data_IF_695493613525
#
_entry.id   IF_695493613525
#
_cell.length_a   1.000
_cell.length_b   1.000
_cell.length_c   1.000
_cell.angle_alpha   90.00
_cell.angle_beta   90.00
_cell.angle_gamma   90.00
#
_symmetry.space_group_name_H-M   'P 1'
#
loop_
_entity.id
_entity.type
_entity.pdbx_description
1 polymer ?
#
# COMPACT_ATOMS: atom_id res chain seq x y z
N UNK A 1 -12.43 -45.53 33.59
CA UNK A 1 -13.75 -44.89 32.69
C UNK A 1 -13.24 -43.45 32.67
N UNK A 2 -11.94 -42.55 33.68
CA UNK A 2 -11.82 -41.39 33.32
C UNK A 2 -10.64 -41.33 32.52
N UNK A 3 -9.73 -41.93 32.18
CA UNK A 3 -8.64 -42.00 31.32
C UNK A 3 -9.39 -42.01 30.02
N UNK A 4 -10.60 -42.79 29.45
CA UNK A 4 -11.01 -42.54 28.25
C UNK A 4 -11.87 -41.58 27.46
N UNK A 5 -12.65 -40.63 28.64
CA UNK A 5 -12.76 -39.24 28.63
C UNK A 5 -11.69 -38.35 28.20
N UNK A 6 -10.68 -38.10 29.08
CA UNK A 6 -9.45 -37.79 28.89
C UNK A 6 -9.35 -37.11 27.57
N UNK A 7 -8.63 -38.50 26.65
CA UNK A 7 -8.19 -39.04 25.35
C UNK A 7 -9.53 -38.75 24.09
N UNK A 8 -10.53 -38.91 24.57
CA UNK A 8 -11.87 -38.24 23.83
C UNK A 8 -11.78 -36.68 23.32
N UNK A 9 -11.33 -35.93 24.48
CA UNK A 9 -11.34 -34.64 24.14
C UNK A 9 -9.95 -33.74 24.09
N UNK A 10 -8.79 -34.55 23.90
CA UNK A 10 -7.65 -34.35 23.22
C UNK A 10 -7.82 -34.31 21.74
N UNK A 11 -8.60 -35.47 21.87
CA UNK A 11 -8.64 -35.88 20.17
C UNK A 11 -10.10 -34.65 19.33
N UNK A 12 -10.52 -34.46 19.77
CA UNK A 12 -11.60 -33.43 19.20
C UNK A 12 -10.78 -32.28 19.53
N UNK A 13 -9.81 -31.50 19.67
CA UNK A 13 -8.86 -30.48 19.88
C UNK A 13 -8.08 -30.65 18.88
N UNK A 14 -7.94 -31.80 18.36
CA UNK A 14 -6.58 -31.60 17.21
C UNK A 14 -7.07 -31.79 16.23
N UNK A 15 -8.48 -31.68 15.79
CA UNK A 15 -9.17 -31.27 14.36
C UNK A 15 -9.56 -30.12 13.92
N UNK A 16 -9.25 -29.59 14.15
CA UNK A 16 -9.24 -28.26 14.07
C UNK A 16 -8.05 -27.27 13.89
N UNK A 17 -6.98 -27.86 13.62
CA UNK A 17 -6.06 -27.17 12.27
C UNK A 17 -6.06 -26.99 11.09
N UNK A 18 -6.87 -25.91 10.67
CA UNK A 18 -6.86 -24.77 9.69
C UNK A 18 -6.08 -25.28 8.12
N UNK A 19 -7.52 -25.11 7.40
CA UNK A 19 -6.97 -25.22 6.08
C UNK A 19 -6.33 -23.75 5.82
N UNK A 20 -5.17 -23.87 5.33
CA UNK A 20 -4.40 -23.06 4.92
C UNK A 20 -4.16 -22.39 3.94
N UNK A 21 -5.11 -21.66 3.48
CA UNK A 21 -5.92 -21.25 1.89
C UNK A 21 -4.28 -20.27 1.52
N UNK A 22 -3.87 -20.97 0.81
CA UNK A 22 -2.31 -20.79 0.15
C UNK A 22 -2.57 -19.74 -0.22
N UNK A 23 -2.14 -18.80 -0.08
CA UNK A 23 -2.41 -16.73 -0.88
C UNK A 23 -1.60 -16.91 -1.80
N UNK A 24 -2.37 -16.67 -3.05
CA UNK A 24 -1.94 -17.03 -4.53
C UNK A 24 -0.42 -15.97 -4.80
N UNK A 25 0.76 -16.54 -5.23
CA UNK A 25 1.64 -15.99 -5.50
C UNK A 25 1.41 -14.55 -5.85
N UNK A 26 2.13 -13.62 -5.45
CA UNK A 26 2.24 -11.95 -5.53
C UNK A 26 2.59 -11.65 -7.25
N UNK A 27 2.26 -11.38 -7.86
CA UNK A 27 2.63 -11.15 -9.20
C UNK A 27 3.88 -10.36 -8.86
N UNK A 28 5.32 -10.57 -9.49
CA UNK A 28 5.92 -10.21 -9.38
C UNK A 28 5.68 -8.85 -10.38
N UNK A 29 6.38 -7.89 -10.05
CA UNK A 29 6.49 -6.22 -10.74
C UNK A 29 6.99 -6.78 -12.12
N UNK A 30 6.39 -6.59 -13.06
CA UNK A 30 7.00 -6.93 -14.39
C UNK A 30 7.84 -6.35 -15.06
N UNK A 31 8.88 -6.53 -15.40
CA UNK A 31 10.03 -5.83 -15.67
C UNK A 31 9.54 -4.51 -16.80
N UNK A 32 10.38 -3.33 -16.72
CA UNK A 32 9.60 -2.16 -17.36
C UNK A 32 10.33 -2.63 -18.62
N UNK A 33 9.59 -1.94 -20.03
CA UNK A 33 10.15 -2.08 -21.22
C UNK A 33 11.19 -2.19 -21.68
N UNK A 34 12.29 -2.85 -22.51
CA UNK A 34 13.51 -2.89 -23.02
C UNK A 34 13.22 -0.83 -23.86
N UNK A 35 14.27 -0.26 -24.12
CA UNK A 35 14.44 0.98 -24.41
C UNK A 35 14.53 0.47 -25.71
N UNK A 36 14.88 -0.12 -26.51
CA UNK A 36 14.41 -0.47 -27.86
C UNK A 36 12.94 0.16 -28.11
N UNK A 37 12.14 -1.11 -27.51
CA UNK A 37 10.33 -0.51 -27.44
C UNK A 37 10.09 0.71 -26.73
N UNK A 38 10.80 1.27 -26.22
CA UNK A 38 10.37 2.69 -25.84
C UNK A 38 10.75 3.95 -26.81
N UNK A 39 12.06 3.56 -27.60
CA UNK A 39 12.24 4.13 -28.58
C UNK A 39 11.67 4.07 -29.44
N UNK A 40 10.60 3.26 -29.90
CA UNK A 40 9.44 3.01 -31.21
C UNK A 40 8.72 3.98 -30.83
N UNK A 41 7.91 4.08 -29.69
CA UNK A 41 7.04 5.07 -29.46
C UNK A 41 6.88 6.23 -29.89
N UNK A 42 5.94 6.28 -30.43
CA UNK A 42 5.64 8.04 -30.98
C UNK A 42 4.42 8.71 -30.39
N UNK A 43 2.79 8.15 -31.06
CA UNK A 43 1.63 9.01 -30.22
C UNK A 43 1.05 7.55 -29.17
N UNK A 44 0.92 7.97 -28.10
CA UNK A 44 0.52 6.76 -26.92
C UNK A 44 -1.00 7.85 -26.90
N UNK A 45 -2.02 6.71 -27.14
CA UNK A 45 -2.88 6.56 -26.07
C UNK A 45 -3.49 6.34 -24.96
N UNK A 46 -4.15 6.84 -23.74
CA UNK A 46 -4.47 6.70 -22.71
C UNK A 46 -5.38 6.25 -22.79
N UNK A 47 -5.81 4.88 -22.28
CA UNK A 47 -7.39 4.82 -22.49
C UNK A 47 -7.70 4.21 -20.55
N UNK A 48 -8.48 4.57 -20.19
CA UNK A 48 -9.56 4.43 -18.82
C UNK A 48 -10.58 2.86 -19.11
N UNK A 49 -9.60 1.86 -18.51
CA UNK A 49 -10.49 0.48 -18.82
C UNK A 49 -11.24 0.55 -17.69
N UNK A 50 -11.93 -1.07 -17.25
CA UNK A 50 -13.08 -1.06 -16.05
C UNK A 50 -12.64 -0.48 -14.95
N UNK A 51 -13.59 0.02 -14.05
CA UNK A 51 -13.65 0.10 -12.69
C UNK A 51 -14.25 -1.15 -12.26
N UNK A 52 -14.25 -1.79 -10.71
CA UNK A 52 -14.84 -2.42 -10.79
C UNK A 52 -16.61 -1.68 -9.96
N UNK A 53 -17.60 -2.08 -10.30
CA UNK A 53 -19.07 -2.43 -9.87
C UNK A 53 -19.29 -2.29 -7.89
N UNK A 54 -18.41 -2.74 -7.32
CA UNK A 54 -18.49 -2.93 -6.55
C UNK A 54 -17.02 -1.91 -5.29
N UNK A 55 -17.11 -1.67 -4.04
CA UNK A 55 -16.08 -1.35 -3.43
C UNK A 55 -15.88 -2.91 -2.05
N UNK A 56 -14.85 -3.34 -2.29
CA UNK A 56 -14.32 -3.97 -1.30
C UNK A 56 -13.91 -3.42 0.20
N UNK A 57 -14.85 -3.85 1.43
CA UNK A 57 -14.26 -3.96 2.83
C UNK A 57 -13.73 -5.25 3.50
N UNK A 58 -12.96 -5.45 3.86
CA UNK A 58 -11.89 -6.26 4.58
C UNK A 58 -11.24 -5.91 5.68
N UNK A 59 -11.44 -6.55 6.99
CA UNK A 59 -12.00 -7.89 7.20
C UNK A 59 -13.96 -7.57 7.03
N UNK A 60 -14.80 -7.98 6.86
CA UNK A 60 -15.81 -8.31 7.55
C UNK A 60 -15.73 -9.11 8.48
N UNK A 61 -15.98 -8.60 9.89
CA UNK A 61 -16.34 -9.25 10.85
C UNK A 61 -17.78 -9.50 11.20
N UNK A 62 -18.20 -10.42 10.76
CA UNK A 62 -20.05 -10.67 11.17
C UNK A 62 -20.14 -10.14 12.38
N UNK A 63 -21.06 -9.67 12.51
CA UNK A 63 -22.10 -8.83 13.82
C UNK A 63 -21.86 -10.50 15.15
N UNK A 64 -22.10 -11.13 14.88
CA UNK A 64 -22.26 -12.51 15.61
C UNK A 64 -21.17 -13.03 15.85
N UNK A 65 -20.02 -13.06 15.17
CA UNK A 65 -18.76 -13.36 15.61
C UNK A 65 -17.90 -12.47 16.13
N UNK A 66 -18.24 -11.02 15.96
CA UNK A 66 -17.97 -9.82 16.85
C UNK A 66 -18.46 -10.23 18.11
N UNK A 67 -19.22 -10.20 18.18
CA UNK A 67 -20.25 -10.77 19.82
C UNK A 67 -19.39 -11.90 20.12
N UNK A 68 -19.02 -13.15 19.25
CA UNK A 68 -18.68 -14.14 20.27
C UNK A 68 -17.08 -13.70 20.53
N UNK A 69 -16.21 -13.18 19.68
CA UNK A 69 -15.05 -13.09 20.60
C UNK A 69 -15.61 -12.23 21.68
N UNK A 70 -15.77 -10.95 21.50
CA UNK A 70 -16.01 -10.21 22.25
C UNK A 70 -16.53 -10.64 23.61
N UNK A 71 -17.31 -11.60 23.62
CA UNK A 71 -18.25 -12.30 24.93
C UNK A 71 -16.75 -13.37 25.37
N UNK A 72 -15.95 -14.18 24.47
CA UNK A 72 -14.65 -15.10 24.54
C UNK A 72 -14.03 -14.24 25.51
N UNK A 73 -13.27 -13.01 24.98
CA UNK A 73 -12.71 -12.10 25.41
C UNK A 73 -12.84 -11.91 27.28
N UNK A 74 -13.91 -11.53 27.08
CA UNK A 74 -14.18 -10.91 28.60
C UNK A 74 -14.41 -12.01 29.38
N UNK A 75 -14.70 -13.23 29.05
CA UNK A 75 -15.10 -14.03 29.62
C UNK A 75 -13.69 -14.47 30.18
N UNK A 76 -12.77 -14.57 29.68
CA UNK A 76 -11.09 -14.99 29.83
C UNK A 76 -10.79 -13.85 30.90
N UNK A 77 -10.64 -12.75 30.48
CA UNK A 77 -10.22 -11.68 31.32
C UNK A 77 -10.88 -11.48 32.44
N UNK A 78 -12.24 -11.90 32.92
CA UNK A 78 -12.99 -12.44 34.02
C UNK A 78 -12.52 -13.23 34.89
N UNK A 79 -12.09 -14.41 34.66
CA UNK A 79 -11.66 -15.59 34.69
C UNK A 79 -10.20 -15.66 35.41
N UNK A 80 -9.54 -14.76 34.52
CA UNK A 80 -7.93 -14.60 35.22
C UNK A 80 -8.36 -13.73 36.46
N UNK A 81 -8.93 -12.80 36.45
CA UNK A 81 -8.99 -11.41 37.49
C UNK A 81 -9.60 -12.15 38.52
N UNK A 82 -10.45 -13.08 38.54
CA UNK A 82 -11.26 -13.88 39.89
C UNK A 82 -10.43 -14.65 40.04
N UNK A 83 -9.52 -15.54 39.83
CA UNK A 83 -8.86 -16.21 40.14
C UNK A 83 -7.40 -15.79 40.64
N UNK A 84 -7.07 -15.50 40.18
CA UNK A 84 -5.54 -14.67 40.46
C UNK A 84 -5.54 -14.66 42.52
N UNK A 85 -6.58 -13.82 42.86
CA UNK A 85 -7.01 -13.24 44.27
C UNK A 85 -7.13 -14.88 44.92
N UNK A 86 -8.27 -16.20 44.42
CA UNK A 86 -8.13 -17.36 44.92
C UNK A 86 -7.04 -18.06 45.52
N UNK A 87 -5.72 -17.74 44.69
CA UNK A 87 -3.95 -18.44 44.78
C UNK A 87 -3.30 -17.74 45.65
N UNK A 88 -3.82 -17.30 46.55
CA UNK A 88 -2.60 -16.29 47.48
C UNK A 88 -3.29 -17.34 49.01
N UNK A 89 -1.74 -18.02 49.44
CA UNK A 89 -1.75 -18.62 50.52
C UNK A 89 -2.02 -18.27 52.15
N UNK A 90 -3.45 -18.29 51.83
CA UNK A 90 -3.98 -18.27 53.18
C UNK A 90 -4.74 -19.40 53.94
N UNK A 91 -4.89 -19.24 55.23
CA UNK A 91 -5.44 -20.24 55.98
C UNK A 91 -6.64 -21.11 55.77
N UNK A 92 -7.45 -20.84 54.75
CA UNK A 92 -8.82 -21.33 54.12
C UNK A 92 -8.70 -22.02 52.97
N UNK A 93 -7.72 -22.73 52.79
CA UNK A 93 -7.53 -23.40 51.58
C UNK A 93 -8.66 -24.35 50.63
N UNK A 94 -9.15 -24.94 52.03
CA UNK A 94 -10.16 -25.84 51.44
C UNK A 94 -11.40 -25.38 51.67
N UNK A 95 -11.64 -24.41 51.83
CA UNK A 95 -13.67 -23.33 51.79
C UNK A 95 -12.81 -22.89 50.40
N UNK A 96 -11.85 -22.17 50.36
CA UNK A 96 -11.39 -21.37 48.56
C UNK A 96 -11.71 -22.60 47.23
N UNK A 97 -11.81 -24.11 47.67
CA UNK A 97 -11.42 -25.35 46.59
C UNK A 97 -12.61 -25.27 46.25
N UNK A 98 -14.13 -25.17 47.40
CA UNK A 98 -15.03 -25.16 46.90
C UNK A 98 -16.39 -24.06 46.39
N UNK A 99 -15.92 -23.39 46.74
CA UNK A 99 -16.54 -21.89 46.73
C UNK A 99 -16.00 -20.73 45.39
N UNK A 100 -15.08 -21.18 45.60
CA UNK A 100 -14.19 -20.23 44.16
C UNK A 100 -14.97 -20.47 42.75
N UNK A 101 -14.85 -22.19 42.39
CA UNK A 101 -15.31 -22.68 40.82
C UNK A 101 -16.93 -21.71 40.72
N UNK A 102 -17.06 -21.96 41.80
CA UNK A 102 -19.18 -21.66 41.59
C UNK A 102 -18.98 -20.43 41.28
N UNK A 103 -18.31 -19.46 42.07
CA UNK A 103 -18.29 -17.71 42.06
C UNK A 103 -17.91 -17.24 41.07
N UNK A 104 -17.23 -18.05 39.97
CA UNK A 104 -16.08 -17.51 38.89
C UNK A 104 -17.03 -17.87 37.76
N UNK A 105 -18.26 -18.89 37.59
CA UNK A 105 -18.86 -19.29 37.00
C UNK A 105 -19.68 -18.12 36.93
N UNK A 106 -20.01 -17.89 38.01
CA UNK A 106 -21.60 -16.57 38.17
C UNK A 106 -21.33 -15.80 37.69
N UNK A 107 -19.74 -15.34 37.81
CA UNK A 107 -19.24 -13.95 37.48
C UNK A 107 -19.13 -13.92 35.89
N UNK A 108 -18.46 -14.74 35.61
CA UNK A 108 -18.31 -15.13 33.84
C UNK A 108 -19.48 -14.36 32.77
N UNK A 109 -20.66 -15.41 33.31
CA UNK A 109 -21.60 -14.79 32.39
C UNK A 109 -22.56 -13.79 32.64
N UNK A 110 -22.18 -12.73 33.50
CA UNK A 110 -22.25 -10.77 33.23
C UNK A 110 -21.47 -10.68 33.16
N UNK A 111 -20.17 -10.90 33.04
CA UNK A 111 -18.73 -10.12 32.30
C UNK A 111 -19.32 -10.62 30.67
N UNK A 112 -19.41 -11.49 30.70
CA UNK A 112 -19.48 -12.17 28.94
C UNK A 112 -20.58 -11.09 28.26
N UNK A 113 -21.70 -11.09 28.84
CA UNK A 113 -22.94 -10.29 28.68
C UNK A 113 -22.72 -8.67 28.88
N UNK A 114 -22.58 -8.40 29.57
CA UNK A 114 -21.51 -6.91 29.05
C UNK A 114 -21.13 -6.09 28.35
N UNK A 115 -19.71 -7.26 27.84
CA UNK A 115 -18.69 -6.81 27.08
C UNK A 115 -19.22 -7.01 25.64
N UNK A 116 -19.83 -8.64 25.45
CA UNK A 116 -20.46 -8.27 24.26
C UNK A 116 -21.68 -7.38 23.55
N UNK A 117 -22.19 -6.66 25.15
CA UNK A 117 -22.94 -5.36 24.67
C UNK A 117 -21.91 -3.81 24.43
N UNK A 118 -21.04 -3.88 24.65
CA UNK A 118 -19.70 -3.22 24.99
C UNK A 118 -18.88 -2.68 23.48
N UNK A 119 -18.85 -4.37 23.11
CA UNK A 119 -18.12 -4.94 21.69
C UNK A 119 -19.59 -4.34 20.92
N UNK A 120 -20.17 -5.02 20.89
CA UNK A 120 -21.78 -4.92 19.79
C UNK A 120 -22.01 -3.35 19.62
N UNK A 121 -21.67 -2.32 20.52
CA UNK A 121 -21.97 -0.59 20.51
C UNK A 121 -20.61 -0.34 19.54
N UNK A 122 -19.58 -1.20 19.49
CA UNK A 122 -18.23 -0.79 19.27
C UNK A 122 -17.95 -1.00 17.82
N UNK A 123 -18.87 -2.39 17.48
CA UNK A 123 -19.30 -2.49 16.04
C UNK A 123 -19.78 -1.60 15.24
N UNK A 124 -20.64 -0.92 15.95
CA UNK A 124 -21.59 -0.24 15.30
C UNK A 124 -22.77 -0.84 14.75
N UNK A 125 -23.69 -0.28 14.56
CA UNK A 125 -24.90 -1.00 13.98
C UNK A 125 -24.85 -1.49 13.02
N UNK A 126 -25.48 -3.13 13.03
CA UNK A 126 -25.11 -3.60 11.83
C UNK A 126 -25.55 -2.93 10.19
N UNK A 127 -26.64 -2.20 10.63
CA UNK A 127 -26.66 -1.10 9.65
C UNK A 127 -26.02 -0.29 8.69
N UNK A 128 -25.07 0.25 9.79
CA UNK A 128 -23.87 1.40 9.35
C UNK A 128 -22.73 0.08 8.52
N UNK A 129 -22.51 -0.61 9.34
CA UNK A 129 -21.80 -1.34 8.78
C UNK A 129 -21.93 -2.41 7.14
N UNK A 130 -22.83 -2.45 7.14
CA UNK A 130 -23.74 -3.02 5.73
C UNK A 130 -23.74 -1.87 4.81
N UNK A 131 -24.07 -0.65 5.13
CA UNK A 131 -23.87 0.15 4.11
C UNK A 131 -22.64 0.97 3.91
N UNK A 132 -21.61 0.62 4.32
CA UNK A 132 -20.41 1.50 4.32
C UNK A 132 -19.74 0.39 2.74
N UNK A 133 -19.58 -0.01 2.22
CA UNK A 133 -19.67 -0.98 0.65
C UNK A 133 -20.06 -0.08 -0.38
N UNK A 134 -21.52 0.91 0.17
CA UNK A 134 -22.55 1.34 -0.64
C UNK A 134 -21.93 2.56 -0.76
N UNK A 135 -21.43 3.72 0.36
CA UNK A 135 -21.20 5.25 0.57
C UNK A 135 -19.83 4.56 -0.37
N UNK A 136 -18.65 3.90 0.05
CA UNK A 136 -17.30 3.93 -0.84
C UNK A 136 -17.57 3.85 -1.88
N UNK A 137 -18.56 2.88 -2.57
CA UNK A 137 -18.30 2.46 -4.08
C UNK A 137 -19.27 3.86 -4.69
N UNK A 138 -20.49 4.64 -3.70
CA UNK A 138 -20.92 5.68 -4.57
C UNK A 138 -19.71 6.50 -4.74
N UNK A 139 -18.98 6.79 -3.87
CA UNK A 139 -17.89 8.07 -4.09
C UNK A 139 -16.64 7.36 -4.75
N UNK A 140 -16.35 6.23 -4.94
CA UNK A 140 -15.51 5.99 -5.97
C UNK A 140 -16.31 6.27 -7.54
N UNK A 141 -17.49 6.01 -7.47
CA UNK A 141 -18.32 6.20 -8.99
C UNK A 141 -18.22 7.67 -9.57
N UNK A 142 -18.44 8.62 -8.21
CA UNK A 142 -18.37 9.60 -8.72
C UNK A 142 -17.13 9.93 -8.61
N UNK A 143 -16.10 9.94 -8.21
CA UNK A 143 -14.93 10.18 -8.72
C UNK A 143 -14.37 10.00 -9.86
N UNK A 144 -14.90 8.77 -10.48
CA UNK A 144 -14.13 8.25 -11.65
C UNK A 144 -12.90 7.76 -11.55
N UNK A 145 -12.64 7.27 -11.17
CA UNK A 145 -11.14 7.03 -10.54
C UNK A 145 -10.09 6.33 -11.79
N UNK A 146 -10.63 5.85 -13.39
CA UNK A 146 -10.26 5.43 -14.00
C UNK A 146 -10.39 6.45 -15.23
N UNK A 147 -11.01 7.02 -15.69
CA UNK A 147 -11.23 8.55 -15.93
C UNK A 147 -10.16 9.55 -15.50
N UNK A 148 -10.13 9.59 -14.34
CA UNK A 148 -8.95 10.53 -13.18
C UNK A 148 -7.51 10.16 -13.42
N UNK A 149 -7.53 9.03 -13.57
CA UNK A 149 -6.30 8.72 -13.86
C UNK A 149 -5.81 8.51 -15.37
N UNK A 150 -6.51 8.01 -16.29
CA UNK A 150 -6.30 8.42 -17.84
C UNK A 150 -5.78 9.79 -17.74
N UNK A 151 -6.41 10.68 -17.38
CA UNK A 151 -6.23 11.93 -17.62
C UNK A 151 -5.24 12.73 -17.01
N UNK A 152 -5.12 12.36 -15.84
CA UNK A 152 -3.52 12.83 -14.79
C UNK A 152 -2.33 12.33 -15.46
N UNK A 153 -2.59 10.64 -15.36
CA UNK A 153 -1.14 9.89 -16.52
C UNK A 153 -1.11 10.67 -17.60
N UNK A 154 -1.76 10.92 -18.71
CA UNK A 154 -1.73 11.43 -19.94
C UNK A 154 -0.89 13.17 -20.03
N UNK A 155 -1.57 13.89 -19.13
CA UNK A 155 -0.89 15.31 -18.48
C UNK A 155 0.56 15.16 -18.01
N UNK A 156 0.66 14.12 -16.92
CA UNK A 156 2.18 13.73 -15.91
C UNK A 156 2.89 13.09 -16.95
N UNK A 157 2.74 12.51 -17.87
CA UNK A 157 3.53 11.16 -19.11
C UNK A 157 4.02 13.06 -20.06
N UNK A 158 3.08 13.91 -20.52
CA UNK A 158 3.75 15.16 -21.44
C UNK A 158 4.54 16.06 -20.60
N UNK A 159 4.30 15.90 -19.49
CA UNK A 159 5.00 17.07 -18.72
C UNK A 159 6.71 16.70 -18.43
N UNK A 160 6.45 15.27 -18.02
CA UNK A 160 7.68 14.36 -17.22
C UNK A 160 8.53 13.94 -18.69
N UNK A 161 8.17 14.14 -19.83
CA UNK A 161 8.83 13.16 -20.95
C UNK A 161 8.47 14.04 -22.56
N UNK A 162 8.74 15.64 -21.87
CA UNK A 162 9.02 16.52 -23.03
C UNK A 162 10.50 16.74 -23.65
N UNK A 163 11.19 15.84 -23.21
CA UNK A 163 12.22 15.70 -24.44
C UNK A 163 12.43 14.38 -24.83
N UNK A 164 11.53 13.95 -24.98
CA UNK A 164 11.25 12.73 -25.64
C UNK A 164 10.41 12.96 -26.35
N UNK A 165 10.41 11.88 -28.16
CA UNK A 165 9.36 12.89 -29.06
C UNK A 165 8.33 12.10 -28.35
N UNK A 166 7.85 11.82 -27.42
CA UNK A 166 6.20 11.27 -27.40
C UNK A 166 5.43 12.14 -26.88
N UNK A 167 4.45 11.31 -27.56
CA UNK A 167 3.27 12.63 -27.35
C UNK A 167 1.77 11.65 -26.85
N UNK A 168 1.56 12.00 -25.84
CA UNK A 168 0.10 11.37 -24.60
C UNK A 168 -1.15 12.15 -25.29
N UNK A 169 -2.23 11.42 -25.30
CA UNK A 169 -3.36 11.46 -25.90
C UNK A 169 -4.49 10.47 -24.95
N UNK A 170 -4.74 11.92 -23.99
CA UNK A 170 -6.26 11.06 -23.21
C UNK A 170 -7.47 10.42 -24.22
N UNK A 171 -7.45 9.13 -24.60
CA UNK A 171 -8.72 8.84 -25.45
C UNK A 171 -9.99 8.68 -24.65
N UNK A 172 -10.93 9.42 -24.91
CA UNK A 172 -11.83 9.72 -23.98
C UNK A 172 -13.04 9.50 -25.18
N UNK A 173 -12.98 9.26 -26.51
CA UNK A 173 -14.20 9.48 -27.66
C UNK A 173 -13.31 8.51 -28.41
N UNK A 174 -14.45 8.04 -29.26
CA UNK A 174 -14.10 7.71 -30.91
C UNK A 174 -13.48 8.11 -32.09
N UNK A 175 -13.28 9.44 -31.69
CA UNK A 175 -12.56 10.15 -32.62
C UNK A 175 -11.07 10.81 -32.36
N UNK A 176 -10.48 9.46 -31.81
CA UNK A 176 -9.62 9.88 -31.22
C UNK A 176 -8.23 9.70 -32.44
N UNK A 177 -6.88 10.54 -32.73
CA UNK A 177 -6.21 10.83 -33.46
C UNK A 177 -5.51 9.26 -33.66
N UNK A 178 -5.27 8.55 -34.97
CA UNK A 178 -3.98 7.49 -35.00
C UNK A 178 -3.20 7.60 -33.65
N UNK A 179 -3.00 6.33 -32.95
CA UNK A 179 -2.04 6.04 -31.54
C UNK A 179 -1.44 5.14 -32.12
N UNK A 180 -0.15 4.50 -31.87
CA UNK A 180 0.97 3.85 -32.16
C UNK A 180 0.56 2.66 -31.06
N UNK A 181 0.53 2.99 -29.81
CA UNK A 181 0.53 2.34 -28.76
C UNK A 181 -0.56 3.13 -28.16
N UNK A 182 -1.15 1.71 -26.38
CA UNK A 182 -2.26 2.10 -26.09
C UNK A 182 -1.36 2.22 -24.38
N UNK A 183 -2.09 2.84 -23.89
CA UNK A 183 -1.75 2.38 -22.33
C UNK A 183 -3.37 2.39 -21.84
N UNK A 184 -3.27 1.22 -21.63
CA UNK A 184 -5.03 0.95 -20.78
C UNK A 184 -4.45 0.36 -19.29
N UNK A 185 -5.32 1.55 -18.52
CA UNK A 185 -5.21 1.74 -17.36
C UNK A 185 -6.54 1.12 -16.38
N UNK A 186 -6.45 0.23 -15.76
CA UNK A 186 -7.94 -0.39 -15.57
C UNK A 186 -7.84 -0.47 -13.77
N UNK A 187 -8.91 0.18 -13.31
CA UNK A 187 -8.84 -0.08 -11.69
C UNK A 187 -9.58 -1.80 -11.46
N UNK A 188 -8.83 -2.26 -10.65
CA UNK A 188 -9.34 -3.33 -10.28
C UNK A 188 -9.71 -3.39 -8.82
N UNK A 189 -9.06 -2.90 -8.02
CA UNK A 189 -9.87 -3.07 -6.99
C UNK A 189 -9.94 -1.52 -5.81
N UNK A 190 -11.14 -1.45 -5.06
CA UNK A 190 -10.97 0.02 -4.43
C UNK A 190 -11.59 -0.99 -3.39
N UNK A 191 -11.14 -0.16 -1.94
CA UNK A 191 -11.79 -0.43 -0.77
C UNK A 191 -11.34 -0.19 0.90
N UNK A 192 -11.94 -0.53 1.62
CA UNK A 192 -10.89 -0.28 3.15
C UNK A 192 -10.67 -1.48 3.69
N UNK A 193 -9.37 -1.86 3.98
CA UNK A 193 -8.53 -3.24 4.67
C UNK A 193 -8.43 -2.76 5.32
N UNK A 194 -8.32 -3.60 6.72
CA UNK A 194 -7.56 -3.54 7.35
C UNK A 194 -7.46 -4.74 8.38
N UNK A 195 -7.00 -5.02 9.57
CA UNK A 195 -6.49 -6.35 10.16
C UNK A 195 -7.53 -7.23 10.49
N UNK A 196 -7.68 -8.31 10.10
CA UNK A 196 -8.96 -9.26 10.49
C UNK A 196 -9.05 -9.95 12.00
N UNK A 197 -7.95 -9.64 12.67
CA UNK A 197 -7.84 -10.05 14.00
C UNK A 197 -8.60 -9.33 15.12
N UNK A 198 -8.61 -8.37 14.32
CA UNK A 198 -9.42 -7.09 15.45
C UNK A 198 -10.84 -6.48 15.76
N UNK A 199 -11.78 -6.43 16.67
CA UNK A 199 -13.25 -5.93 16.88
C UNK A 199 -13.09 -4.69 16.11
N UNK A 200 -13.82 -3.92 15.34
CA UNK A 200 -13.52 -2.88 14.73
C UNK A 200 -11.80 -2.23 14.30
N UNK A 201 -11.76 -2.92 13.07
CA UNK A 201 -10.07 -2.61 13.23
C UNK A 201 -10.05 -1.29 12.51
N UNK A 202 -8.62 -0.60 12.63
CA UNK A 202 -8.43 0.85 11.80
C UNK A 202 -8.26 0.11 10.54
N UNK A 203 -8.72 1.09 9.31
CA UNK A 203 -9.26 0.26 7.86
C UNK A 203 -8.04 1.83 7.34
N UNK A 204 -7.35 1.02 6.03
CA UNK A 204 -6.99 1.58 5.19
C UNK A 204 -7.70 2.01 3.71
N UNK A 205 -7.88 2.81 3.15
CA UNK A 205 -8.08 3.11 1.71
C UNK A 205 -6.89 2.12 0.97
N UNK A 206 -7.23 1.71 0.11
CA UNK A 206 -7.19 0.76 -0.81
C UNK A 206 -7.24 1.27 -2.09
N UNK A 207 -6.61 1.29 -3.12
CA UNK A 207 -6.40 1.19 -4.74
C UNK A 207 -5.95 0.69 -5.32
N UNK A 208 -5.92 -0.55 -5.90
CA UNK A 208 -5.18 -1.32 -6.78
C UNK A 208 -5.65 -1.42 -8.34
N UNK A 209 -4.63 -0.76 -9.11
CA UNK A 209 -4.60 -0.41 -10.86
C UNK A 209 -3.35 -1.50 -11.48
N UNK A 210 -4.62 -1.73 -12.72
CA UNK A 210 -3.66 -2.24 -13.35
C UNK A 210 -2.92 -1.54 -14.60
N UNK A 211 -2.26 -1.61 -15.28
CA UNK A 211 -1.65 -0.95 -16.23
C UNK A 211 -0.89 -1.70 -17.64
N UNK A 212 -1.49 -1.52 -18.53
CA UNK A 212 -0.80 -2.44 -19.79
C UNK A 212 -0.24 -1.61 -21.10
N UNK A 213 0.56 -1.71 -21.53
CA UNK A 213 1.29 -1.09 -22.53
C UNK A 213 1.02 -1.81 -23.64
N UNK A 214 0.55 -1.44 -24.84
CA UNK A 214 0.17 -2.45 -25.74
C UNK A 214 0.69 -1.40 -27.19
N UNK A 215 1.45 -2.30 -28.15
CA UNK A 215 1.48 -2.04 -29.40
C UNK A 215 0.41 -2.03 -30.02
N UNK A 216 -0.02 -1.08 -31.04
CA UNK A 216 -1.30 -0.94 -31.83
C UNK A 216 -1.30 -1.94 -32.57
N UNK A 217 -0.13 -1.77 -33.84
CA UNK A 217 -0.26 -3.03 -35.03
C UNK A 217 -0.40 -4.65 -35.01
N UNK A 218 0.37 -5.25 -34.06
CA UNK A 218 -0.13 -6.22 -33.49
C UNK A 218 -0.28 -6.48 -31.96
N UNK A 219 -1.28 -5.76 -31.52
CA UNK A 219 -1.33 -5.55 -29.76
C UNK A 219 -0.31 -6.38 -28.84
N UNK A 220 1.05 -5.88 -29.25
CA UNK A 220 2.15 -6.73 -28.50
C UNK A 220 1.83 -6.24 -27.19
N UNK A 221 1.77 -6.86 -25.98
CA UNK A 221 2.09 -6.51 -24.80
C UNK A 221 3.59 -5.80 -24.58
N UNK A 222 3.82 -4.63 -24.45
CA UNK A 222 4.84 -4.23 -24.40
C UNK A 222 5.68 -3.55 -22.32
N UNK A 223 4.06 -3.65 -21.95
CA UNK A 223 4.29 -4.13 -20.35
C UNK A 223 2.91 -4.69 -19.59
N UNK A 224 2.79 -4.80 -18.20
CA UNK A 224 1.89 -5.63 -17.64
C UNK A 224 2.06 -5.43 -16.32
N UNK A 225 1.36 -4.41 -15.20
CA UNK A 225 1.79 -4.11 -13.82
C UNK A 225 0.70 -3.49 -13.61
N UNK A 226 0.74 -4.36 -11.76
CA UNK A 226 -0.19 -3.67 -10.89
C UNK A 226 0.64 -3.24 -9.95
N UNK A 227 -0.24 -2.24 -9.61
CA UNK A 227 0.18 -0.60 -8.44
C UNK A 227 -1.33 -1.23 -7.45
N UNK A 228 -0.25 -1.25 -6.06
CA UNK A 228 -1.35 -1.04 -5.22
C UNK A 228 -0.74 0.63 -4.13
N UNK A 229 -1.75 1.37 -3.88
CA UNK A 229 -1.58 2.50 -3.18
C UNK A 229 -2.31 2.05 -2.02
N UNK A 230 -1.97 2.06 -0.60
CA UNK A 230 -2.45 2.32 0.70
C UNK A 230 -2.35 3.20 1.65
N UNK A 231 -3.42 3.96 2.05
CA UNK A 231 -3.73 5.17 2.91
C UNK A 231 -3.34 4.75 4.06
N UNK A 232 -2.71 5.65 5.61
CA UNK A 232 -2.85 5.56 6.91
C UNK A 232 -4.05 4.84 7.25
N UNK A 233 -4.35 3.83 8.18
CA UNK A 233 -5.53 3.56 8.90
C UNK A 233 -5.75 4.18 9.63
N UNK A 234 -7.41 4.19 9.94
CA UNK A 234 -8.02 4.90 10.31
C UNK A 234 -9.70 4.03 10.91
N UNK A 235 -10.21 4.51 11.86
CA UNK A 235 -11.41 4.38 12.24
C UNK A 235 -12.03 4.09 11.36
N UNK A 236 -13.06 3.23 11.43
CA UNK A 236 -14.58 3.52 10.30
C UNK A 236 -15.28 5.13 10.92
N UNK A 237 -15.37 5.25 11.84
CA UNK A 237 -16.05 6.61 11.90
C UNK A 237 -15.45 7.71 11.55
N UNK A 238 -14.29 7.21 11.57
CA UNK A 238 -13.06 8.60 10.97
C UNK A 238 -13.16 8.93 9.36
N UNK A 239 -13.38 7.64 8.69
CA UNK A 239 -13.84 7.70 7.51
C UNK A 239 -15.31 8.26 6.69
N UNK A 240 -16.40 7.95 7.67
CA UNK A 240 -17.95 8.04 7.56
C UNK A 240 -17.79 9.81 8.19
N UNK A 241 -16.89 10.52 8.84
CA UNK A 241 -16.85 11.62 9.16
C UNK A 241 -16.98 13.00 8.29
N UNK A 242 -18.09 14.06 8.67
CA UNK A 242 -17.96 15.09 7.76
C UNK A 242 -18.58 14.97 6.14
N UNK A 243 -19.72 13.47 6.09
CA UNK A 243 -19.88 13.38 4.89
C UNK A 243 -19.19 12.50 3.76
N UNK A 244 -18.29 11.43 4.72
CA UNK A 244 -16.97 10.96 4.10
C UNK A 244 -16.31 11.60 3.38
N UNK A 245 -15.86 13.54 3.88
CA UNK A 245 -15.23 14.22 3.26
C UNK A 245 -13.89 13.88 3.25
N UNK A 246 -12.83 12.66 4.41
CA UNK A 246 -11.66 12.18 4.20
C UNK A 246 -11.49 11.22 3.41
N UNK A 247 -12.69 10.69 2.80
CA UNK A 247 -12.53 9.20 1.94
C UNK A 247 -12.43 10.08 0.81
N UNK A 248 -13.38 10.94 0.17
CA UNK A 248 -12.85 11.99 -0.61
C UNK A 248 -11.71 12.35 -0.79
N UNK A 249 -11.21 12.98 -0.20
CA UNK A 249 -9.28 13.24 -0.23
C UNK A 249 -8.71 12.29 -0.30
N UNK A 250 -8.72 11.39 0.44
CA UNK A 250 -7.85 10.09 0.20
C UNK A 250 -7.84 9.49 -1.25
N UNK A 251 -9.33 9.72 -1.91
CA UNK A 251 -9.15 8.74 -3.58
C UNK A 251 -8.55 9.82 -3.84
N UNK A 252 -9.02 11.22 -3.91
CA UNK A 252 -8.09 12.21 -4.66
C UNK A 252 -6.61 12.12 -4.58
N UNK A 253 -6.32 11.88 -3.00
CA UNK A 253 -4.70 11.81 -2.82
C UNK A 253 -4.24 10.02 -3.55
N UNK A 254 -5.35 9.21 -3.89
CA UNK A 254 -4.04 7.91 -4.25
C UNK A 254 -4.23 7.83 -5.78
N UNK A 255 -4.92 8.56 -6.52
CA UNK A 255 -4.77 8.89 -8.02
C UNK A 255 -4.05 9.36 -8.03
N UNK A 256 -3.76 10.78 -7.74
CA UNK A 256 -2.68 11.59 -8.04
C UNK A 256 -0.86 10.58 -7.92
N UNK A 257 -1.21 10.17 -6.58
CA UNK A 257 0.02 9.27 -6.53
C UNK A 257 0.31 8.13 -7.40
N UNK A 258 -0.91 7.29 -7.97
CA UNK A 258 -0.89 5.98 -8.67
C UNK A 258 -0.50 6.77 -10.01
N UNK A 259 -1.26 8.11 -10.48
CA UNK A 259 -0.63 8.42 -11.95
C UNK A 259 0.87 8.85 -11.84
N UNK A 260 1.05 9.50 -10.52
CA UNK A 260 2.74 9.61 -10.79
C UNK A 260 3.63 8.41 -10.75
N UNK A 261 3.14 7.25 -10.31
CA UNK A 261 4.02 5.71 -9.69
C UNK A 261 3.55 5.29 -11.48
N UNK A 262 2.37 5.39 -12.02
CA UNK A 262 2.13 4.83 -13.62
C UNK A 262 3.41 5.39 -14.46
N UNK A 263 3.49 6.71 -14.54
CA UNK A 263 4.22 7.22 -15.48
C UNK A 263 5.79 7.12 -14.93
N UNK A 264 6.20 7.00 -13.74
CA UNK A 264 7.38 6.44 -13.36
C UNK A 264 7.78 4.62 -13.72
N UNK A 265 6.72 4.43 -13.34
CA UNK A 265 6.78 2.80 -13.77
C UNK A 265 6.86 2.44 -15.26
N UNK A 266 6.01 2.93 -16.07
CA UNK A 266 5.87 2.83 -17.46
C UNK A 266 7.16 3.35 -18.13
N UNK A 267 7.54 4.35 -17.73
CA UNK A 267 7.74 5.33 -19.31
C UNK A 267 9.22 5.66 -18.58
N UNK A 268 9.66 6.12 -17.25
CA UNK A 268 10.84 6.25 -16.77
C UNK A 268 11.88 5.55 -15.91
N UNK A 269 11.60 4.13 -15.77
CA UNK A 269 12.27 3.23 -15.11
C UNK A 269 13.39 2.65 -16.05
N UNK A 270 12.84 2.69 -17.07
CA UNK A 270 14.09 2.78 -18.10
C UNK A 270 15.08 3.96 -18.12
N UNK A 271 16.16 4.60 -17.48
CA UNK A 271 16.88 5.97 -18.04
C UNK A 271 17.26 5.73 -19.12
N UNK A 272 16.63 6.58 -19.91
CA UNK A 272 17.36 6.84 -21.56
C UNK A 272 19.03 6.66 -21.36
N UNK A 273 19.39 5.75 -21.84
CA UNK A 273 20.71 5.19 -21.85
C UNK A 273 21.83 6.36 -22.53
N UNK A 274 21.46 7.12 -23.39
CA UNK A 274 22.26 8.12 -24.25
C UNK A 274 21.51 9.75 -23.99
N UNK A 275 21.12 10.13 -23.62
CA UNK A 275 19.87 11.64 -23.54
C UNK A 275 19.81 12.54 -22.66
N UNK A 276 19.64 11.99 -21.35
CA UNK A 276 20.12 12.89 -20.20
C UNK A 276 21.42 12.84 -19.83
N UNK A 277 21.92 14.33 -20.58
CA UNK A 277 23.43 14.39 -20.28
C UNK A 277 24.18 13.99 -18.59
N UNK A 278 23.85 12.94 -18.53
CA UNK A 278 24.53 12.85 -17.03
C UNK A 278 25.56 13.03 -16.71
N UNK A 279 25.37 13.79 -15.76
CA UNK A 279 26.80 14.71 -15.44
C UNK A 279 27.98 13.95 -15.19
N UNK A 280 29.16 14.10 -16.05
CA UNK A 280 30.06 13.16 -16.20
C UNK A 280 30.61 12.38 -14.75
N UNK A 281 30.53 11.24 -15.01
CA UNK A 281 30.59 10.29 -13.58
C UNK A 281 31.87 11.04 -12.81
N UNK A 282 32.94 12.17 -13.02
CA UNK A 282 33.71 12.34 -12.49
C UNK A 282 32.94 13.85 -11.65
N UNK A 283 32.04 14.19 -12.04
CA UNK A 283 31.07 15.72 -11.69
C UNK A 283 30.59 14.60 -10.51
N UNK A 284 29.67 13.71 -10.38
CA UNK A 284 29.14 13.38 -9.11
C UNK A 284 30.09 12.24 -8.52
N UNK A 285 31.05 12.19 -8.28
CA UNK A 285 32.26 11.39 -7.73
C UNK A 285 32.37 12.65 -7.23
N UNK A 286 33.19 13.84 -7.78
CA UNK A 286 33.35 15.26 -7.06
C UNK A 286 32.35 16.01 -6.04
N UNK A 287 31.24 15.80 -6.04
CA UNK A 287 29.55 16.44 -5.66
C UNK A 287 29.62 15.69 -4.10
N UNK A 288 29.45 13.81 -4.46
CA UNK A 288 29.49 12.91 -3.93
C UNK A 288 30.60 11.78 -3.30
N UNK A 289 31.60 12.15 -2.86
CA UNK A 289 32.87 11.74 -3.03
C UNK A 289 32.83 10.04 -2.33
N UNK A 290 31.62 9.78 -1.32
CA UNK A 290 31.43 8.13 -0.94
C UNK A 290 30.79 7.21 -1.69
N UNK A 291 30.49 8.24 -2.71
CA UNK A 291 29.83 6.99 -3.86
C UNK A 291 31.02 6.56 -4.71
N UNK A 292 31.12 4.97 -4.52
CA UNK A 292 31.97 4.25 -5.04
C UNK A 292 31.28 3.08 -5.69
N UNK A 293 31.24 2.87 -7.18
CA UNK A 293 31.03 1.50 -8.14
C UNK A 293 31.97 0.79 -7.39
N UNK A 294 31.25 -0.64 -7.09
CA UNK A 294 31.85 -2.05 -6.31
C UNK A 294 32.25 -1.72 -5.27
N UNK A 295 31.95 -0.73 -4.27
CA UNK A 295 32.53 -0.64 -3.01
C UNK A 295 31.46 -0.17 -2.27
N UNK A 296 30.36 0.96 -2.61
CA UNK A 296 29.96 1.67 -1.34
C UNK A 296 28.36 0.77 -1.52
N UNK A 297 27.95 0.40 0.36
CA UNK A 297 27.02 -0.46 0.29
C UNK A 297 25.69 0.03 -0.14
N UNK A 298 24.54 -0.45 -0.42
CA UNK A 298 23.20 0.40 -0.21
C UNK A 298 22.94 0.99 1.48
N UNK A 299 22.99 0.37 2.95
CA UNK A 299 23.03 0.46 3.43
C UNK A 299 23.86 1.73 4.15
N UNK A 300 24.91 1.92 3.89
CA UNK A 300 25.86 2.90 3.67
C UNK A 300 24.97 4.41 2.99
N UNK A 301 25.03 4.16 1.94
CA UNK A 301 24.11 5.27 1.22
C UNK A 301 22.78 5.44 2.10
N UNK A 302 21.89 4.52 2.27
CA UNK A 302 20.97 5.02 3.29
C UNK A 302 21.36 5.68 4.44
N UNK A 303 22.34 5.18 5.58
CA UNK A 303 22.60 6.05 6.78
C UNK A 303 22.95 7.22 6.23
N UNK A 304 23.55 7.64 4.71
CA UNK A 304 24.28 8.86 4.89
C UNK A 304 23.47 10.20 3.90
N UNK A 305 22.53 9.69 2.91
CA UNK A 305 21.62 10.24 2.37
C UNK A 305 19.80 9.97 3.33
N UNK A 306 19.87 9.28 4.19
CA UNK A 306 18.76 8.98 4.58
C UNK A 306 17.87 7.37 3.66
N UNK A 307 16.30 7.82 3.75
CA UNK A 307 15.60 6.99 2.95
C UNK A 307 15.45 7.35 1.49
N UNK A 308 16.01 6.58 0.53
CA UNK A 308 15.07 7.42 -1.01
C UNK A 308 13.72 7.52 -0.88
N UNK A 309 13.89 8.94 -1.85
CA UNK A 309 12.68 8.99 -2.39
C UNK A 309 11.72 8.25 -2.90
N UNK A 310 11.79 7.18 -4.09
CA UNK A 310 12.03 6.31 -4.61
C UNK A 310 12.99 4.96 -4.74
N UNK A 311 12.37 4.04 -4.62
CA UNK A 311 12.53 2.38 -5.08
C UNK A 311 12.04 1.58 -6.15
N UNK A 312 13.04 1.51 -6.50
CA UNK A 312 12.57 0.68 -8.05
C UNK A 312 12.99 -0.69 -8.38
N UNK A 313 12.62 -1.50 -9.32
CA UNK A 313 13.53 -2.67 -9.21
C UNK A 313 13.55 -3.85 -7.82
N UNK A 314 12.17 -3.98 -7.23
CA UNK A 314 12.59 -4.59 -5.93
C UNK A 314 13.48 -3.73 -5.10
N UNK A 315 13.65 -3.10 -5.02
CA UNK A 315 14.77 -1.91 -4.19
C UNK A 315 16.29 -1.97 -4.69
N UNK A 316 16.50 -2.69 -5.86
CA UNK A 316 17.59 -2.77 -6.79
C UNK A 316 18.21 -1.02 -7.33
N UNK A 317 17.16 -0.34 -7.18
CA UNK A 317 17.32 1.01 -7.69
C UNK A 317 16.67 1.90 -6.67
N UNK A 318 17.57 2.72 -6.78
CA UNK A 318 17.29 3.88 -4.83
C UNK A 318 17.18 5.41 -6.47
N UNK A 319 16.07 6.19 -5.97
CA UNK A 319 16.38 7.48 -6.59
C UNK A 319 16.17 8.37 -5.12
N UNK A 320 16.92 9.10 -5.46
CA UNK A 320 16.82 10.52 -3.84
C UNK A 320 16.94 12.05 -5.09
N UNK A 321 16.01 12.90 -4.51
CA UNK A 321 16.30 14.27 -4.68
C UNK A 321 16.80 14.59 -3.82
N UNK A 322 17.98 15.88 -4.89
CA UNK A 322 18.78 16.13 -3.89
C UNK A 322 19.11 17.48 -3.99
N UNK A 323 19.06 18.53 -3.12
CA UNK A 323 18.67 20.12 -3.56
C UNK A 323 20.58 20.70 -3.16
N UNK A 324 20.76 21.60 -4.04
CA UNK A 324 21.94 22.16 -3.65
C UNK A 324 21.71 23.31 -2.73
N UNK A 325 22.88 23.12 -1.79
CA UNK A 325 22.78 24.39 -1.07
C UNK A 325 23.80 25.47 -1.77
N UNK A 326 23.61 26.55 -0.99
CA UNK A 326 24.62 27.78 -1.13
C UNK A 326 25.89 27.46 -1.55
N UNK A 327 26.13 26.82 -1.33
CA UNK A 327 27.83 26.23 -1.03
C UNK A 327 27.88 25.18 -2.22
N UNK A 328 27.29 24.64 -3.26
CA UNK A 328 27.20 23.97 -3.94
C UNK A 328 27.15 22.73 -3.70
N UNK A 329 26.27 22.13 -1.92
CA UNK A 329 26.74 21.16 -1.63
C UNK A 329 25.45 20.43 -1.97
N UNK A 330 24.95 18.75 -2.50
CA UNK A 330 24.11 18.42 -2.90
C UNK A 330 23.67 17.56 -1.40
N UNK A 331 22.14 17.45 -1.30
CA UNK A 331 21.34 17.33 0.27
C UNK A 331 20.61 16.85 -0.07
N UNK A 332 19.93 15.84 0.90
CA UNK A 332 18.32 15.05 0.27
C UNK A 332 17.59 15.98 1.12
N UNK A 333 17.80 16.98 2.07
CA UNK A 333 16.96 17.70 2.48
C UNK A 333 16.77 19.05 2.05
N UNK A 334 15.54 20.39 1.72
CA UNK A 334 15.79 21.36 1.23
C UNK A 334 16.32 21.97 2.41
N UNK A 335 17.33 23.44 1.90
CA UNK A 335 17.86 23.89 3.08
C UNK A 335 16.28 25.04 3.04
N UNK A 336 15.96 25.21 4.64
CA UNK A 336 15.26 26.07 4.93
C UNK A 336 15.77 27.75 4.50
N UNK A 337 14.76 28.55 3.48
CA UNK A 337 15.17 29.41 3.47
C UNK A 337 16.10 29.98 2.12
N UNK A 338 16.58 28.67 1.79
CA UNK A 338 16.98 28.72 0.26
C UNK A 338 16.02 28.91 -1.02
N UNK A 339 16.07 29.64 -1.58
CA UNK A 339 14.71 29.79 -2.47
C UNK A 339 14.94 28.34 -3.25
N UNK A 340 13.49 28.17 -4.42
CA UNK A 340 13.49 26.79 -4.48
C UNK A 340 14.99 26.43 -6.08
N UNK A 341 16.14 25.96 -5.49
CA UNK A 341 17.43 25.57 -5.87
C UNK A 341 17.25 24.05 -6.88
N UNK A 342 17.80 23.97 -8.02
CA UNK A 342 17.41 23.46 -8.50
C UNK A 342 17.69 21.82 -7.97
N UNK A 343 16.78 20.94 -8.24
CA UNK A 343 16.81 19.73 -7.61
C UNK A 343 17.28 18.85 -8.54
N UNK A 344 18.76 18.11 -8.06
CA UNK A 344 18.79 17.01 -8.85
C UNK A 344 18.38 15.76 -7.88
N UNK A 345 17.80 15.14 -9.21
CA UNK A 345 17.21 13.49 -9.22
C UNK A 345 19.33 12.73 -9.04
N UNK A 346 19.48 11.93 -7.88
CA UNK A 346 20.32 10.54 -7.84
C UNK A 346 19.80 9.54 -8.04
N UNK A 347 19.89 8.68 -9.07
CA UNK A 347 19.49 7.36 -9.21
C UNK A 347 21.20 6.10 -8.79
N UNK A 348 20.83 5.38 -8.19
CA UNK A 348 21.52 4.18 -7.67
C UNK A 348 21.26 3.41 -8.06
N UNK A 349 22.23 2.55 -8.84
CA UNK A 349 21.90 0.64 -9.15
C UNK A 349 22.64 0.19 -8.33
N UNK A 350 22.31 -1.38 -8.19
CA UNK A 350 22.89 -2.11 -6.91
C UNK A 350 22.93 -3.49 -7.61
N UNK A 351 23.93 -4.15 -7.27
CA UNK A 351 24.13 -5.37 -7.69
C UNK A 351 23.37 -6.37 -6.54
N UNK A 352 23.09 -7.75 -6.63
CA UNK A 352 22.53 -8.66 -6.23
C UNK A 352 23.30 -9.05 -4.58
N UNK A 353 24.64 -8.53 -4.33
CA UNK A 353 25.36 -8.24 -3.18
C UNK A 353 25.43 -6.98 -2.88
N UNK A 354 24.00 -6.07 -2.89
CA UNK A 354 24.00 -4.66 -2.28
C UNK A 354 25.12 -3.93 -2.18
N UNK A 355 25.73 -4.14 -3.36
CA UNK A 355 26.62 -2.54 -4.02
C UNK A 355 26.45 -1.63 -4.70
N UNK A 356 26.75 -0.93 -4.92
CA UNK A 356 26.51 -0.20 -5.76
C UNK A 356 27.91 -0.15 -7.29
N UNK A 357 26.04 -0.39 -7.88
CA UNK A 357 26.72 -0.67 -9.55
C UNK A 357 26.82 0.31 -10.85
N UNK A 358 26.49 1.13 -10.31
CA UNK A 358 25.96 2.01 -11.36
C UNK A 358 25.39 3.82 -10.41
N UNK A 359 25.43 4.69 -10.42
CA UNK A 359 24.94 5.93 -9.83
C UNK A 359 25.32 6.88 -11.43
N UNK A 360 24.39 7.81 -11.36
CA UNK A 360 23.83 8.60 -12.43
C UNK A 360 23.46 10.23 -11.37
N UNK A 361 23.94 11.38 -11.83
CA UNK A 361 22.91 12.55 -11.15
C UNK A 361 22.48 13.20 -12.36
N UNK A 362 21.01 13.49 -12.63
CA UNK A 362 20.51 14.43 -13.50
C UNK A 362 20.24 15.61 -12.74
N UNK A 363 20.17 16.23 -13.40
CA UNK A 363 19.81 18.13 -13.20
C UNK A 363 18.22 17.62 -13.31
N UNK A 364 17.43 17.94 -12.30
CA UNK A 364 15.77 18.55 -12.49
C UNK A 364 15.68 20.11 -13.41
N UNK A 365 15.02 19.84 -14.47
CA UNK A 365 14.60 21.10 -15.07
C UNK A 365 13.94 22.16 -13.73
N UNK A 366 14.32 23.48 -13.92
CA UNK A 366 13.52 24.61 -12.98
C UNK A 366 12.28 24.29 -13.20
N UNK A 367 10.62 24.48 -12.80
CA UNK A 367 10.08 24.18 -13.10
C UNK A 367 9.25 25.22 -14.84
#
# INVERSE_FOLDING_TARGET
>A
MHRLAVLALFAAVAVQVGCATATPPRPSAAAPPADEVLDSLRVIGVVAGSVPADATLAPRTPAAEAARRGASKAAAETFVGFTVPCLQPTAYFLFQLVACPVAGLAAASLGAGVAAVVEATRAGTSDTVQAVPGIVATHVRNADPAAALRDRVASLATDWTRRRAWRFVALASADAPPVDSLLEISVEEVGLDGPPTQVNPPLALFVTVRTRLLRVPDMAVLHDGTLTRRSAPRGLHGWLADDARRLREEIDQALRELGERIVDEVFLLSPPPERLAAMERAFVSRRIPFLRDGVTTRDEIVARLGDPDRRYDAGRILGYVLFEDHRGRLRPTPVPGGGTLPAYRLLLTFSLDDRLEDHRLVRGDEP
#
